data_IF_717733320149
#
_entry.id   IF_717733320149
#
_cell.length_a   1.000
_cell.length_b   1.000
_cell.length_c   1.000
_cell.angle_alpha   90.00
_cell.angle_beta   90.00
_cell.angle_gamma   90.00
#
_symmetry.space_group_name_H-M   'P 1'
#
loop_
_entity.id
_entity.type
_entity.pdbx_description
1 polymer ?
#
# COMPACT_ATOMS: atom_id res chain seq x y z
N UNK A 1 30.49 4.84 1.91
CA UNK A 1 29.67 4.68 1.29
C UNK A 1 28.37 4.59 2.39
N UNK A 2 27.46 6.16 2.58
CA UNK A 2 26.76 5.84 3.58
C UNK A 2 25.66 4.75 3.56
N UNK A 3 25.48 3.82 4.29
CA UNK A 3 24.20 2.74 4.45
C UNK A 3 22.89 3.06 4.49
N UNK A 4 22.84 4.11 5.93
CA UNK A 4 22.01 5.02 5.85
C UNK A 4 21.18 5.39 4.52
N UNK A 5 21.81 5.99 3.74
CA UNK A 5 21.42 6.90 2.33
C UNK A 5 20.85 5.49 1.63
N UNK A 6 21.37 4.74 1.18
CA UNK A 6 20.78 3.29 0.54
C UNK A 6 19.72 3.05 0.80
N UNK A 7 19.29 2.56 2.48
CA UNK A 7 18.48 2.35 3.58
C UNK A 7 17.08 2.69 3.42
N UNK A 8 17.39 4.51 3.33
CA UNK A 8 16.52 5.30 3.16
C UNK A 8 15.64 5.69 1.55
N UNK A 9 16.57 5.25 0.69
CA UNK A 9 15.92 5.07 -0.69
C UNK A 9 15.21 3.55 -0.52
N UNK A 10 15.32 2.63 -0.45
CA UNK A 10 14.85 1.24 -0.11
C UNK A 10 13.29 1.41 0.37
N UNK A 11 13.50 2.11 1.43
CA UNK A 11 12.31 2.73 2.60
C UNK A 11 10.91 3.58 1.58
N UNK A 12 11.66 4.43 0.77
CA UNK A 12 11.06 4.77 -0.44
C UNK A 12 10.09 4.41 -1.40
N UNK A 13 11.27 3.29 -1.84
CA UNK A 13 10.61 2.20 -2.76
C UNK A 13 9.53 1.46 -2.59
N UNK A 14 9.73 1.44 -1.21
CA UNK A 14 8.30 0.26 -0.74
C UNK A 14 7.45 0.92 -0.45
N UNK A 15 7.55 2.66 -0.15
CA UNK A 15 5.76 3.19 -0.09
C UNK A 15 5.22 3.58 -1.60
N UNK A 16 6.46 3.70 -2.53
CA UNK A 16 5.95 3.41 -3.82
C UNK A 16 5.33 2.52 -4.12
N UNK A 17 6.00 1.43 -4.15
CA UNK A 17 5.41 0.19 -4.29
C UNK A 17 4.34 -0.58 -3.49
N UNK A 18 3.87 -0.13 -2.42
CA UNK A 18 2.89 -0.31 -1.58
C UNK A 18 1.72 0.75 -2.27
N UNK A 19 1.78 1.70 -2.80
CA UNK A 19 0.73 2.86 -3.52
C UNK A 19 0.18 1.87 -5.13
N UNK A 20 0.87 1.15 -5.82
CA UNK A 20 1.07 0.52 -7.02
C UNK A 20 0.29 -1.08 -6.93
N UNK A 21 0.91 -1.42 -5.35
CA UNK A 21 0.03 -2.71 -4.97
C UNK A 21 0.21 -2.75 -3.49
N UNK A 22 -1.06 -2.96 -3.12
CA UNK A 22 -1.16 -3.19 -1.51
C UNK A 22 -0.18 -4.48 -1.00
N UNK A 23 -0.77 -5.95 -1.88
CA UNK A 23 0.26 -7.19 -1.76
C UNK A 23 1.46 -6.81 -1.54
N UNK A 24 1.90 -5.83 -3.06
CA UNK A 24 3.60 -5.88 -2.73
C UNK A 24 3.75 -5.22 -1.39
N UNK A 25 3.03 -3.97 -1.34
CA UNK A 25 3.70 -3.15 0.10
C UNK A 25 3.43 -3.73 1.61
N UNK A 26 2.57 -4.56 1.51
CA UNK A 26 2.57 -5.52 2.92
C UNK A 26 3.69 -6.69 3.22
N UNK A 27 4.15 -7.37 1.06
CA UNK A 27 4.73 -8.25 1.60
C UNK A 27 6.69 -8.08 2.05
N UNK A 28 6.34 -6.45 1.49
CA UNK A 28 7.82 -5.93 1.68
C UNK A 28 8.19 -5.37 2.98
N UNK A 29 6.50 -4.70 3.59
CA UNK A 29 6.91 -4.04 4.94
C UNK A 29 7.08 -5.37 6.04
N UNK A 30 6.65 -6.25 5.69
CA UNK A 30 6.94 -7.97 6.49
C UNK A 30 8.23 -8.20 6.16
N UNK A 31 8.50 -8.18 5.06
CA UNK A 31 10.03 -8.39 5.33
C UNK A 31 10.90 -8.01 5.91
N UNK A 32 10.63 -6.43 5.49
CA UNK A 32 11.15 -5.49 6.50
C UNK A 32 11.08 -5.68 7.76
N UNK A 33 10.10 -5.36 7.89
CA UNK A 33 9.76 -6.40 9.85
C UNK A 33 10.98 -7.15 10.26
N UNK A 34 10.52 -7.78 9.71
CA UNK A 34 11.81 -9.09 10.21
C UNK A 34 13.12 -8.89 10.04
N UNK A 35 13.43 -7.73 9.58
CA UNK A 35 15.02 -7.30 10.04
C UNK A 35 15.07 -6.39 11.55
N UNK A 36 15.98 -7.01 12.00
CA UNK A 36 15.46 -6.32 13.54
C UNK A 36 16.25 -5.34 13.70
N UNK A 37 17.35 -4.87 12.64
CA UNK A 37 17.83 -3.22 12.56
C UNK A 37 16.60 -2.10 12.09
N UNK A 38 15.37 -2.57 11.44
CA UNK A 38 14.71 -1.95 10.41
C UNK A 38 13.47 -1.68 11.08
N UNK A 39 13.32 -2.75 12.12
CA UNK A 39 11.80 -3.21 12.52
C UNK A 39 10.63 -2.50 12.31
N UNK A 40 10.97 -1.17 12.78
CA UNK A 40 10.32 0.50 12.92
C UNK A 40 9.76 0.91 11.93
N UNK A 41 11.09 0.72 10.70
CA UNK A 41 10.64 1.00 9.39
C UNK A 41 9.38 0.40 8.99
N UNK A 42 10.12 -1.04 9.18
CA UNK A 42 8.77 -2.43 8.80
C UNK A 42 7.53 -1.93 9.06
N UNK A 43 7.34 -1.66 10.41
CA UNK A 43 6.22 -1.68 11.41
C UNK A 43 5.48 -0.38 10.45
N UNK A 44 5.82 0.77 10.16
CA UNK A 44 5.77 1.74 9.50
C UNK A 44 5.26 1.90 7.80
N UNK A 45 5.76 1.21 7.56
CA UNK A 45 5.38 0.44 5.52
C UNK A 45 4.24 -0.55 5.86
N UNK A 46 3.70 -1.29 7.01
CA UNK A 46 2.76 -2.26 6.85
C UNK A 46 1.77 -1.48 7.45
N UNK A 47 1.39 -0.87 8.68
CA UNK A 47 0.76 1.31 8.68
C UNK A 47 0.08 1.41 8.09
N UNK A 48 1.14 2.11 6.49
CA UNK A 48 0.94 3.04 5.35
C UNK A 48 -0.01 1.89 4.13
N UNK A 49 0.67 1.02 4.15
CA UNK A 49 0.10 -0.26 3.53
C UNK A 49 -1.61 -0.68 4.05
N UNK A 50 -1.78 -0.83 4.93
CA UNK A 50 -3.20 -0.82 5.66
C UNK A 50 -3.89 0.29 5.45
N UNK A 51 -3.44 1.19 5.72
CA UNK A 51 -4.28 3.18 6.03
C UNK A 51 -4.37 3.05 4.24
N UNK A 52 -3.73 2.67 3.33
CA UNK A 52 -3.61 3.11 1.86
C UNK A 52 -4.99 1.81 1.10
N UNK A 53 -4.86 1.18 2.03
CA UNK A 53 -5.84 -0.08 1.20
C UNK A 53 -7.16 0.00 1.36
N UNK A 54 -7.18 0.82 2.81
CA UNK A 54 -8.71 1.45 3.16
C UNK A 54 -9.01 2.46 2.39
N UNK A 55 -8.20 3.43 2.47
CA UNK A 55 -8.33 4.87 1.07
C UNK A 55 -8.62 4.20 -0.24
N UNK A 56 -8.14 3.30 -0.74
CA UNK A 56 -8.32 2.73 -1.77
C UNK A 56 -9.82 2.45 -2.20
N UNK A 57 -9.71 1.49 -0.99
CA UNK A 57 -11.21 0.84 -1.18
C UNK A 57 -12.64 1.51 -0.79
N UNK A 58 -12.40 2.25 0.55
CA UNK A 58 -13.57 3.03 1.10
C UNK A 58 -13.49 4.87 0.12
N UNK A 59 -12.57 5.31 -0.30
CA UNK A 59 -12.54 6.63 -0.88
C UNK A 59 -12.90 6.51 -2.39
N UNK A 60 -11.42 5.99 -2.86
CA UNK A 60 -11.31 5.79 -4.49
C UNK A 60 -12.01 4.37 -5.15
N UNK A 61 -12.38 3.35 -4.37
CA UNK A 61 -13.41 2.40 -5.21
C UNK A 61 -14.68 3.32 -5.48
N UNK A 62 -15.05 3.71 -4.17
CA UNK A 62 -17.18 4.41 -4.23
C UNK A 62 -16.42 5.88 -5.72
N UNK A 63 -15.57 5.95 -5.46
CA UNK A 63 -15.32 7.57 -6.66
C UNK A 63 -14.80 7.23 -7.98
N UNK A 64 -14.44 6.43 -8.36
CA UNK A 64 -14.56 5.80 -9.44
C UNK A 64 -15.62 5.16 -9.90
N UNK A 65 -16.73 4.20 -9.19
CA UNK A 65 -17.78 4.40 -9.11
C UNK A 65 -18.37 5.29 -9.72
N UNK A 66 -18.75 6.16 -9.06
CA UNK A 66 -19.31 7.86 -9.11
C UNK A 66 -18.88 8.18 -10.56
N UNK A 67 -17.32 8.46 -10.90
CA UNK A 67 -17.26 8.66 -11.75
C UNK A 67 -17.95 8.21 -13.05
N UNK A 68 -18.10 6.49 -13.16
CA UNK A 68 -18.50 6.56 -13.89
C UNK A 68 -17.57 5.40 -14.90
N UNK A 69 -16.23 5.51 -14.25
CA UNK A 69 -14.58 4.66 -14.98
C UNK A 69 -14.93 3.20 -14.29
N UNK A 70 -15.92 2.66 -13.18
CA UNK A 70 -16.17 1.42 -12.88
C UNK A 70 -17.17 1.09 -13.30
N UNK A 71 -17.98 -0.13 -13.69
CA UNK A 71 -19.23 -0.41 -13.85
C UNK A 71 -19.62 -0.51 -12.29
N UNK A 72 -20.48 -0.24 -11.95
CA UNK A 72 -21.09 -0.77 -9.92
C UNK A 72 -21.24 -2.01 -10.53
N UNK A 73 -20.60 -2.94 -10.00
CA UNK A 73 -20.86 -4.88 -9.71
C UNK A 73 -22.08 -4.50 -8.97
N UNK A 74 -22.14 -4.22 -8.09
CA UNK A 74 -23.35 -4.35 -6.93
C UNK A 74 -24.87 -3.66 -7.51
N UNK A 75 -24.67 -3.09 -8.97
CA UNK A 75 -26.07 -2.79 -9.54
C UNK A 75 -26.44 -4.35 -10.63
N UNK A 76 -25.33 -4.93 -10.64
CA UNK A 76 -25.68 -5.76 -11.49
C UNK A 76 -25.75 -7.52 -11.31
N UNK A 77 -25.87 -7.32 -9.88
CA UNK A 77 -26.42 -8.30 -9.53
C UNK A 77 -27.61 -8.52 -9.12
N UNK A 78 -28.63 -7.92 -9.27
CA UNK A 78 -29.89 -7.19 -8.61
C UNK A 78 -30.35 -7.68 -10.42
N UNK A 79 -29.89 -7.87 -11.42
CA UNK A 79 -30.85 -8.15 -12.64
C UNK A 79 -30.96 -9.61 -12.84
#
# INVERSE_FOLDING_TARGET
MDQFALYKKWFWIGIVMSLFSVVGGLVYGIAVLMDEKHRKEGAILVAFSLVWFFFATFVLGPWLIKSGILPNYRLLKVQ
#
